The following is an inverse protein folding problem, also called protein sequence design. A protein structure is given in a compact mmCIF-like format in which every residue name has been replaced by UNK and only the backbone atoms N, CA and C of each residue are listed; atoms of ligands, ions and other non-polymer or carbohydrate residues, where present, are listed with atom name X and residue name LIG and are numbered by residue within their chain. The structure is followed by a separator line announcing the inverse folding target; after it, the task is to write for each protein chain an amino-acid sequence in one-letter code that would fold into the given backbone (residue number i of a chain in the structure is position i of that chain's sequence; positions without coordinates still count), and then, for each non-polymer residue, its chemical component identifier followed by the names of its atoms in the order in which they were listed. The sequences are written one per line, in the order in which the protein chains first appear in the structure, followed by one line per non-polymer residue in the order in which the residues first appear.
data_IF_898601319890
#
_entry.id   IF_898601319890
#
_cell.length_a   1.000
_cell.length_b   1.000
_cell.length_c   1.000
_cell.angle_alpha   90.00
_cell.angle_beta   90.00
_cell.angle_gamma   90.00
#
_symmetry.space_group_name_H-M   'P 1'
#
loop_
_entity.id
_entity.type
_entity.pdbx_description
1 polymer ?
#
# COMPACT_ATOMS: atom_id res chain seq x y z
N UNK A 1 35.60 -25.32 -74.26
CA UNK A 1 35.72 -24.87 -75.65
C UNK A 1 34.77 -23.84 -75.97
N UNK A 2 34.98 -22.63 -76.34
CA UNK A 2 34.76 -21.64 -76.48
C UNK A 2 33.12 -20.95 -76.29
N UNK A 3 33.19 -19.87 -76.14
CA UNK A 3 33.92 -18.76 -76.85
C UNK A 3 33.02 -17.30 -76.17
N UNK A 4 33.90 -16.01 -76.16
CA UNK A 4 33.40 -14.94 -75.90
C UNK A 4 32.44 -14.59 -76.72
N UNK A 5 31.71 -13.24 -75.71
CA UNK A 5 31.48 -11.92 -76.42
C UNK A 5 30.53 -11.15 -76.59
N UNK A 6 30.28 -9.48 -75.63
CA UNK A 6 30.14 -8.10 -75.79
C UNK A 6 29.01 -7.89 -76.60
N UNK A 7 28.22 -7.22 -75.52
CA UNK A 7 27.62 -5.80 -75.75
C UNK A 7 26.18 -5.78 -76.09
N UNK A 8 25.46 -4.70 -75.69
CA UNK A 8 24.90 -3.46 -76.04
C UNK A 8 23.60 -3.14 -75.58
N UNK A 9 23.69 -2.18 -74.67
CA UNK A 9 22.45 -1.24 -74.34
C UNK A 9 21.84 -1.55 -72.96
N UNK A 10 21.72 -0.56 -72.05
CA UNK A 10 21.34 0.68 -71.91
C UNK A 10 20.13 0.54 -72.84
N UNK A 11 18.78 1.45 -71.81
CA UNK A 11 18.15 1.73 -70.69
C UNK A 11 16.79 1.73 -70.23
N UNK A 12 16.32 2.08 -68.94
CA UNK A 12 15.00 2.14 -68.16
C UNK A 12 14.36 1.16 -68.77
N UNK A 13 13.46 0.46 -67.08
CA UNK A 13 13.02 1.02 -66.14
C UNK A 13 11.86 0.26 -65.50
N UNK A 14 12.45 0.44 -64.39
CA UNK A 14 11.32 -0.40 -62.83
C UNK A 14 9.90 -1.72 -63.17
N UNK A 15 10.30 -2.16 -62.48
CA UNK A 15 9.74 -2.76 -61.97
C UNK A 15 10.19 -3.83 -60.45
N UNK A 16 10.73 -3.41 -59.19
CA UNK A 16 10.35 -4.07 -57.69
C UNK A 16 9.60 -3.06 -57.58
N UNK A 17 8.34 -3.66 -56.84
CA UNK A 17 7.78 -3.25 -55.63
C UNK A 17 8.36 -3.34 -54.17
N UNK A 18 8.83 -2.27 -53.52
CA UNK A 18 8.98 -2.07 -52.29
C UNK A 18 7.63 -2.16 -51.39
N UNK A 19 7.55 -3.34 -50.89
CA UNK A 19 6.37 -3.55 -49.96
C UNK A 19 6.94 -2.88 -48.81
N UNK A 20 6.06 -1.49 -48.59
CA UNK A 20 6.36 -0.50 -47.25
C UNK A 20 5.60 -1.31 -46.01
N UNK A 21 6.38 -1.57 -44.98
CA UNK A 21 5.42 -1.99 -43.82
C UNK A 21 4.53 -0.97 -42.74
N UNK A 22 3.21 -1.08 -43.53
CA UNK A 22 2.53 -0.84 -42.34
C UNK A 22 2.83 -0.23 -41.18
N UNK A 23 3.29 1.46 -41.00
CA UNK A 23 3.47 1.81 -39.54
C UNK A 23 2.25 1.64 -38.63
N UNK A 24 2.42 0.53 -37.80
CA UNK A 24 1.12 0.97 -36.79
C UNK A 24 1.58 2.15 -35.96
N UNK A 25 0.73 2.64 -35.95
CA UNK A 25 1.02 4.36 -35.19
C UNK A 25 0.22 3.89 -33.80
N UNK A 26 1.24 3.05 -33.20
CA UNK A 26 0.70 3.09 -31.43
C UNK A 26 0.55 4.07 -30.80
N UNK A 27 -1.25 4.75 -30.48
CA UNK A 27 -1.53 5.81 -29.81
C UNK A 27 -1.18 6.24 -28.58
N UNK A 28 0.18 6.36 -28.13
CA UNK A 28 0.60 7.05 -26.79
C UNK A 28 -0.40 7.26 -26.78
N UNK A 29 -1.04 7.37 -25.74
CA UNK A 29 -2.00 8.37 -25.06
C UNK A 29 -1.32 8.90 -23.93
N UNK A 30 -0.81 9.93 -24.13
CA UNK A 30 -0.50 10.71 -22.80
C UNK A 30 -1.75 10.96 -22.20
N UNK A 31 -1.41 9.89 -20.77
CA UNK A 31 -2.35 9.94 -19.74
C UNK A 31 -1.20 10.80 -18.87
N UNK A 32 -2.00 12.26 -18.67
CA UNK A 32 -1.76 12.95 -17.53
C UNK A 32 -1.37 11.75 -16.32
N UNK A 33 -0.77 12.01 -15.79
CA UNK A 33 -0.82 11.42 -14.23
C UNK A 33 -1.87 11.72 -13.96
N UNK A 34 -2.28 11.14 -12.92
CA UNK A 34 -3.50 11.28 -11.88
C UNK A 34 -3.01 11.11 -10.66
N UNK A 35 -3.17 12.45 -10.20
CA UNK A 35 -2.83 12.80 -8.86
C UNK A 35 -3.75 11.94 -8.25
N UNK A 36 -3.13 11.48 -6.91
CA UNK A 36 -4.43 10.96 -5.88
C UNK A 36 -3.82 11.13 -4.11
N UNK A 37 -4.11 11.26 -3.28
CA UNK A 37 -4.02 11.81 -1.87
C UNK A 37 -3.58 10.70 -1.29
N UNK A 38 -2.99 10.18 -0.08
CA UNK A 38 -2.47 8.84 1.09
C UNK A 38 -4.12 8.64 1.19
N UNK A 39 -4.39 9.50 1.62
CA UNK A 39 -6.11 9.13 2.04
C UNK A 39 -6.95 8.86 1.46
N UNK A 40 -7.24 9.02 -0.05
CA UNK A 40 -8.02 8.72 -0.97
C UNK A 40 -7.57 7.31 -1.31
N UNK A 41 -6.38 6.80 -1.20
CA UNK A 41 -5.44 5.84 -1.65
C UNK A 41 -5.55 4.59 -0.89
N UNK A 42 -5.91 5.29 0.40
CA UNK A 42 -6.46 4.34 1.52
C UNK A 42 -7.84 3.73 1.93
N UNK A 43 -8.68 5.13 1.66
CA UNK A 43 -10.16 4.90 1.64
C UNK A 43 -10.41 3.67 0.46
N UNK A 44 -9.76 4.03 -0.72
CA UNK A 44 -10.23 3.10 -2.01
C UNK A 44 -10.07 1.91 -1.64
N UNK A 45 -8.72 1.63 -1.13
CA UNK A 45 -7.64 0.08 -0.61
C UNK A 45 -8.93 -0.86 0.15
N UNK A 46 -9.21 0.13 1.57
CA UNK A 46 -10.36 -0.66 2.06
C UNK A 46 -11.47 -0.74 1.22
N UNK A 47 -12.36 0.30 0.89
CA UNK A 47 -13.56 0.14 -0.24
C UNK A 47 -13.64 -1.40 -1.04
N UNK A 48 -12.39 -1.39 -1.49
CA UNK A 48 -12.06 -2.23 -2.77
C UNK A 48 -12.10 -4.15 -2.22
N UNK A 49 -11.52 -3.66 -1.22
CA UNK A 49 -11.24 -5.26 -0.17
C UNK A 49 -12.79 -5.79 0.49
N UNK A 50 -13.31 -4.11 0.76
CA UNK A 50 -14.14 -4.56 1.76
C UNK A 50 -15.96 -5.32 0.82
N UNK A 51 -15.68 -4.54 -0.68
CA UNK A 51 -16.57 -4.91 -1.75
C UNK A 51 -16.26 -6.43 -2.12
N UNK A 52 -15.04 -6.88 -2.13
CA UNK A 52 -14.52 -8.10 -2.78
C UNK A 52 -14.70 -9.06 -2.19
N UNK A 53 -14.49 -9.35 -0.76
CA UNK A 53 -14.46 -9.98 0.57
C UNK A 53 -15.75 -9.64 1.82
N UNK A 54 -16.63 -10.36 1.60
CA UNK A 54 -17.19 -9.89 2.93
C UNK A 54 -17.05 -10.74 4.24
N UNK A 55 -16.21 -11.01 4.59
CA UNK A 55 -15.48 -11.49 5.68
C UNK A 55 -14.72 -10.40 5.95
N UNK A 56 -14.41 -8.89 5.57
CA UNK A 56 -13.74 -8.09 5.62
C UNK A 56 -14.39 -6.85 6.05
N UNK A 57 -14.26 -6.64 7.49
CA UNK A 57 -15.05 -5.15 8.37
C UNK A 57 -13.80 -4.55 8.75
N UNK A 58 -14.44 -3.54 9.30
CA UNK A 58 -13.56 -2.48 9.74
C UNK A 58 -14.34 -1.96 11.40
N UNK A 59 -12.82 -2.30 12.44
CA UNK A 59 -13.69 -1.66 13.72
C UNK A 59 -12.27 -0.96 14.25
N UNK A 60 -13.16 0.49 15.15
CA UNK A 60 -12.30 0.96 15.32
C UNK A 60 -12.99 2.21 16.39
N UNK A 61 -12.43 3.01 17.16
CA UNK A 61 -12.98 4.44 17.68
C UNK A 61 -13.27 5.11 16.57
N UNK A 62 -14.44 5.87 16.67
CA UNK A 62 -14.84 6.75 15.71
C UNK A 62 -14.50 6.49 14.49
N UNK A 63 -14.90 5.17 13.70
CA UNK A 63 -14.42 4.87 11.98
C UNK A 63 -15.60 4.69 11.21
N UNK A 64 -16.42 4.89 11.83
CA UNK A 64 -18.10 4.48 11.80
C UNK A 64 -18.99 6.41 10.97
N UNK A 65 -19.45 6.53 11.95
CA UNK A 65 -20.52 8.00 12.28
C UNK A 65 -19.07 8.85 12.03
N UNK A 66 -18.44 9.08 13.04
CA UNK A 66 -17.08 10.06 12.66
C UNK A 66 -16.18 10.38 11.28
N UNK A 67 -16.86 8.69 10.52
CA UNK A 67 -15.51 8.32 9.38
C UNK A 67 -14.59 8.43 9.25
N UNK A 68 -13.91 8.14 10.50
CA UNK A 68 -12.52 8.13 11.06
C UNK A 68 -11.98 9.28 11.58
N UNK A 69 -11.14 9.63 12.33
CA UNK A 69 -10.30 10.88 12.41
C UNK A 69 -9.89 12.17 11.38
N UNK A 70 -9.06 11.21 10.84
CA UNK A 70 -8.50 11.53 9.85
C UNK A 70 -9.24 11.01 8.28
N UNK A 71 -10.65 10.81 8.25
CA UNK A 71 -11.22 11.25 6.97
C UNK A 71 -11.00 9.84 6.27
N UNK A 72 -10.30 8.64 6.81
CA UNK A 72 -9.78 7.96 5.72
C UNK A 72 -11.18 6.94 5.45
N UNK A 73 -12.11 6.43 6.43
CA UNK A 73 -12.79 5.76 6.28
C UNK A 73 -14.39 6.24 5.57
N UNK A 74 -14.32 7.35 5.33
CA UNK A 74 -15.38 8.26 4.67
C UNK A 74 -16.07 7.55 3.82
N UNK A 75 -17.13 7.59 4.27
CA UNK A 75 -18.28 6.93 3.26
C UNK A 75 -18.56 5.62 3.44
N UNK A 76 -17.64 4.58 4.16
CA UNK A 76 -17.98 3.09 4.13
C UNK A 76 -19.23 2.44 4.75
N UNK A 77 -19.68 3.43 6.00
CA UNK A 77 -20.84 2.69 6.76
C UNK A 77 -21.74 3.35 6.38
N UNK A 78 -22.12 3.97 5.41
CA UNK A 78 -23.09 4.53 4.65
C UNK A 78 -23.43 3.41 3.51
N UNK A 79 -22.08 2.75 3.11
CA UNK A 79 -22.22 1.79 1.64
C UNK A 79 -22.03 0.11 2.42
N UNK A 80 -21.79 0.14 3.46
CA UNK A 80 -21.68 -1.29 3.77
C UNK A 80 -22.43 -1.41 5.08
N UNK A 81 -22.97 -0.33 5.94
CA UNK A 81 -23.56 -0.95 6.73
C UNK A 81 -22.91 -1.05 8.28
N UNK A 82 -23.50 -0.69 9.60
CA UNK A 82 -23.42 -1.15 10.72
C UNK A 82 -22.27 -2.36 11.61
N UNK A 83 -23.08 -3.36 10.22
CA UNK A 83 -22.15 -4.48 10.52
C UNK A 83 -21.03 -5.14 9.91
N UNK A 84 -20.72 -3.61 9.43
CA UNK A 84 -18.82 -4.14 8.57
C UNK A 84 -18.34 -3.04 8.70
N UNK A 85 -18.95 -2.03 9.31
CA UNK A 85 -17.76 -0.56 9.83
C UNK A 85 -18.65 -0.37 10.87
N UNK A 86 -17.84 -0.72 12.29
CA UNK A 86 -18.40 -0.80 13.34
C UNK A 86 -17.72 0.74 14.53
N UNK A 87 -18.26 1.26 14.76
CA UNK A 87 -17.39 2.21 16.33
C UNK A 87 -17.72 1.39 17.71
N UNK A 88 -16.71 1.40 18.21
CA UNK A 88 -16.04 0.68 19.26
C UNK A 88 -16.49 1.01 20.24
N UNK A 89 -16.07 1.10 21.80
CA UNK A 89 -15.80 1.97 23.24
C UNK A 89 -14.43 2.06 22.87
N UNK A 90 -14.45 2.74 23.70
CA UNK A 90 -12.72 3.47 23.70
C UNK A 90 -12.18 2.59 24.65
N UNK A 91 -11.86 1.27 24.38
CA UNK A 91 -11.23 0.55 24.69
C UNK A 91 -10.22 -0.26 23.78
N UNK A 92 -9.10 -0.02 23.47
CA UNK A 92 -8.04 -0.41 22.27
C UNK A 92 -7.84 -1.68 22.76
N UNK A 93 -7.86 -2.43 24.10
CA UNK A 93 -7.72 -4.08 24.47
C UNK A 93 -8.99 -4.83 24.11
N UNK A 94 -10.31 -3.71 24.43
CA UNK A 94 -11.52 -4.89 24.42
C UNK A 94 -11.79 -4.93 22.35
N UNK A 95 -11.90 -3.92 22.24
CA UNK A 95 -11.86 -3.86 20.63
C UNK A 95 -11.16 -4.88 19.82
N UNK A 96 -9.60 -4.78 20.00
CA UNK A 96 -8.52 -5.75 19.65
C UNK A 96 -8.51 -7.02 19.96
N UNK A 97 -9.16 -7.29 21.19
CA UNK A 97 -9.50 -8.87 21.28
C UNK A 97 -10.42 -8.95 20.51
N UNK A 98 -11.78 -8.57 20.69
CA UNK A 98 -13.06 -9.09 19.55
C UNK A 98 -12.28 -9.00 18.10
N UNK A 99 -11.71 -8.18 17.36
CA UNK A 99 -10.96 -8.26 16.34
C UNK A 99 -10.09 -9.81 15.82
N UNK A 100 -9.53 -10.52 17.21
CA UNK A 100 -8.53 -11.29 17.01
C UNK A 100 -9.36 -12.66 17.52
N UNK A 101 -10.40 -12.60 17.99
CA UNK A 101 -11.27 -13.90 18.23
C UNK A 101 -11.93 -13.84 16.68
N UNK A 102 -12.75 -12.61 16.51
CA UNK A 102 -13.05 -12.73 14.58
C UNK A 102 -12.01 -13.37 13.48
N UNK A 103 -10.85 -13.18 14.38
CA UNK A 103 -9.81 -13.77 12.83
C UNK A 103 -9.69 -15.16 13.14
N UNK A 104 -9.93 -15.81 14.11
CA UNK A 104 -9.89 -16.89 14.70
C UNK A 104 -10.81 -17.71 13.70
N UNK A 105 -12.33 -16.90 13.78
CA UNK A 105 -13.31 -17.85 12.88
C UNK A 105 -13.33 -17.34 11.74
N UNK A 106 -11.98 -16.76 10.91
CA UNK A 106 -12.45 -17.05 9.78
C UNK A 106 -12.46 -15.63 9.39
N UNK A 107 -13.00 -14.99 9.80
CA UNK A 107 -13.55 -12.95 9.66
C UNK A 107 -12.00 -12.13 9.08
N UNK A 108 -11.57 -11.44 8.48
CA UNK A 108 -10.78 -10.31 8.10
C UNK A 108 -10.81 -9.11 8.75
N UNK A 109 -10.83 -9.03 9.73
CA UNK A 109 -10.75 -7.75 11.06
C UNK A 109 -9.49 -6.27 10.08
N UNK A 110 -10.08 -5.10 10.31
CA UNK A 110 -9.34 -4.17 9.80
C UNK A 110 -9.56 -3.60 11.51
N UNK A 111 -8.52 -3.73 12.27
CA UNK A 111 -8.71 -2.79 13.22
C UNK A 111 -7.71 -1.52 13.29
N UNK A 112 -8.69 -0.53 13.50
CA UNK A 112 -7.93 0.77 13.55
C UNK A 112 -7.83 1.81 14.71
N UNK A 113 -6.82 1.78 14.98
CA UNK A 113 -6.63 2.46 16.09
C UNK A 113 -6.39 4.58 16.11
N UNK A 114 -7.06 4.99 16.98
CA UNK A 114 -6.61 6.65 16.13
C UNK A 114 -5.42 7.22 16.69
N UNK A 115 -4.37 6.83 17.34
CA UNK A 115 -2.85 6.88 17.02
C UNK A 115 -2.07 5.39 17.03
N UNK A 116 -1.83 5.40 16.72
CA UNK A 116 -0.46 3.91 17.28
C UNK A 116 -0.25 3.93 18.48
N UNK A 117 0.06 5.18 19.33
CA UNK A 117 1.16 5.08 20.42
C UNK A 117 -0.59 4.45 21.20
N UNK A 118 -1.79 4.48 20.93
CA UNK A 118 -2.94 3.59 21.83
C UNK A 118 -2.72 2.01 21.78
N UNK A 119 -2.38 1.46 20.74
CA UNK A 119 -1.82 0.25 20.20
C UNK A 119 -1.40 -0.74 21.64
N UNK A 120 -0.78 0.36 22.10
CA UNK A 120 -0.05 -0.35 23.64
C UNK A 120 -0.79 -0.76 24.89
N UNK A 121 -2.26 -0.40 24.54
CA UNK A 121 -3.29 -0.98 25.16
C UNK A 121 -3.24 -2.06 25.29
N UNK A 122 -3.60 -2.52 23.69
CA UNK A 122 -3.70 -3.52 23.76
C UNK A 122 -2.92 -4.78 23.03
N UNK A 123 -1.50 -4.48 23.80
CA UNK A 123 -0.48 -5.56 23.12
C UNK A 123 -0.45 -6.61 23.44
N UNK A 124 -1.45 -7.14 24.40
CA UNK A 124 -1.04 -8.42 25.03
C UNK A 124 -1.83 -9.68 23.24
N UNK A 125 -2.90 -8.80 22.85
CA UNK A 125 -4.08 -9.02 21.85
C UNK A 125 -3.01 -9.23 20.41
N UNK A 126 -1.95 -8.11 19.90
CA UNK A 126 -1.50 -8.22 19.20
C UNK A 126 -0.36 -8.94 19.08
N UNK A 127 0.25 -8.94 19.86
CA UNK A 127 1.43 -9.67 20.20
C UNK A 127 1.31 -11.64 20.84
N UNK A 128 0.44 -11.66 21.92
CA UNK A 128 0.61 -12.76 22.38
C UNK A 128 -0.84 -13.55 22.01
N UNK A 129 -1.79 -12.78 21.72
CA UNK A 129 -2.86 -13.64 20.88
C UNK A 129 -2.92 -14.00 19.32
N UNK A 130 -2.60 -12.89 18.46
CA UNK A 130 -2.39 -12.76 17.04
C UNK A 130 -1.09 -13.17 16.77
N UNK A 131 -0.12 -12.71 16.68
CA UNK A 131 1.38 -12.91 16.74
C UNK A 131 1.78 -14.49 16.72
N UNK A 132 1.75 -15.22 17.97
CA UNK A 132 1.50 -16.50 18.42
C UNK A 132 0.96 -17.41 17.79
N UNK A 133 -0.56 -17.33 17.36
CA UNK A 133 -0.95 -18.57 17.58
C UNK A 133 -0.64 -19.68 16.57
N UNK A 134 -0.64 -18.80 15.11
CA UNK A 134 -0.17 -19.72 14.17
C UNK A 134 0.98 -20.62 14.68
N UNK A 135 1.80 -20.38 15.33
CA UNK A 135 2.94 -21.39 15.82
C UNK A 135 2.45 -21.72 16.79
N UNK A 136 2.14 -21.41 17.91
CA UNK A 136 1.83 -22.34 19.05
C UNK A 136 0.00 -23.34 18.26
N UNK A 137 -0.37 -23.17 17.86
CA UNK A 137 -1.00 -24.10 17.12
C UNK A 137 -0.69 -25.33 16.16
N UNK A 138 0.66 -24.92 15.81
CA UNK A 138 1.42 -25.73 14.98
C UNK A 138 0.81 -25.67 13.40
N UNK A 139 0.51 -24.59 13.08
CA UNK A 139 -0.33 -24.02 11.87
C UNK A 139 -1.56 -24.20 11.74
N UNK A 140 -2.60 -24.63 12.70
CA UNK A 140 -4.07 -24.94 12.69
C UNK A 140 -4.79 -23.64 12.67
N UNK A 141 -4.15 -22.51 13.04
CA UNK A 141 -4.86 -20.96 13.44
C UNK A 141 -4.27 -20.32 12.73
N UNK A 142 -4.89 -19.66 11.42
CA UNK A 142 -4.01 -18.35 11.06
C UNK A 142 -5.30 -17.64 11.59
N UNK A 143 -3.87 -16.03 11.51
CA UNK A 143 -4.90 -15.05 12.12
C UNK A 143 -4.94 -13.80 10.96
N UNK A 144 -5.47 -13.78 10.10
CA UNK A 144 -5.87 -12.83 9.16
C UNK A 144 -6.37 -11.45 9.63
N UNK A 145 -5.70 -10.24 10.57
CA UNK A 145 -5.85 -9.52 10.85
C UNK A 145 -5.16 -7.97 10.77
N UNK A 146 -5.35 -6.70 9.88
CA UNK A 146 -4.67 -5.72 9.98
C UNK A 146 -4.95 -4.68 11.18
N UNK A 147 -3.82 -4.49 12.01
CA UNK A 147 -3.93 -3.54 12.74
C UNK A 147 -3.12 -2.01 12.15
N UNK A 148 -4.40 -1.12 12.12
CA UNK A 148 -3.44 0.11 11.05
C UNK A 148 -3.96 1.43 12.23
N UNK A 149 -3.28 2.50 11.83
CA UNK A 149 -3.45 3.38 12.39
C UNK A 149 -2.10 4.66 12.10
N UNK A 150 -2.61 5.68 12.60
CA UNK A 150 -1.50 7.21 12.14
C UNK A 150 0.14 6.69 13.68
N UNK A 151 0.91 6.93 13.04
CA UNK A 151 2.26 6.42 13.31
C UNK A 151 3.25 7.64 13.13
N UNK A 152 4.34 7.53 13.99
CA UNK A 152 5.45 8.40 13.79
C UNK A 152 5.17 9.86 14.05
N UNK A 153 6.08 10.85 13.75
CA UNK A 153 5.59 12.09 14.34
C UNK A 153 4.72 13.17 13.23
N UNK A 154 4.16 14.02 14.03
CA UNK A 154 2.35 14.08 13.75
C UNK A 154 2.88 15.92 14.44
N UNK A 155 2.09 16.91 14.13
CA UNK A 155 2.16 18.38 14.19
C UNK A 155 1.63 18.66 15.61
N UNK A 156 2.39 18.70 16.01
CA UNK A 156 2.27 19.52 17.94
C UNK A 156 1.58 18.48 18.80
N UNK A 157 1.36 17.25 18.48
CA UNK A 157 0.86 16.78 19.58
C UNK A 157 1.37 16.12 20.83
N UNK A 158 2.70 16.17 20.61
CA UNK A 158 3.27 16.05 21.78
C UNK A 158 3.68 14.20 22.17
N UNK A 159 3.69 13.88 23.22
CA UNK A 159 4.41 12.69 23.42
C UNK A 159 3.46 11.47 23.28
N UNK A 160 2.56 11.81 23.79
CA UNK A 160 1.41 10.63 23.39
C UNK A 160 0.89 10.38 21.51
N UNK A 161 1.31 11.32 20.76
CA UNK A 161 0.61 11.15 19.62
C UNK A 161 1.65 11.34 18.29
N UNK A 162 3.25 11.11 18.53
CA UNK A 162 4.28 11.30 18.18
C UNK A 162 5.07 9.98 18.25
N UNK A 163 4.84 9.47 18.39
CA UNK A 163 5.81 7.65 18.40
C UNK A 163 6.09 7.06 17.04
N UNK A 164 7.08 6.34 16.95
CA UNK A 164 7.42 5.49 15.79
C UNK A 164 7.36 4.16 16.20
N UNK A 165 6.77 3.10 16.27
CA UNK A 165 6.69 1.24 16.87
C UNK A 165 7.02 1.06 15.51
N UNK A 166 7.32 1.57 14.19
CA UNK A 166 7.96 0.31 13.30
C UNK A 166 9.13 -0.52 13.93
N UNK A 167 10.19 0.16 14.79
CA UNK A 167 11.49 -0.56 15.25
C UNK A 167 10.87 -1.57 16.41
N UNK A 168 9.90 -1.46 17.09
CA UNK A 168 9.19 -1.85 17.97
C UNK A 168 8.64 -3.10 17.80
N UNK A 169 7.53 -2.93 17.02
CA UNK A 169 6.69 -4.02 16.50
C UNK A 169 7.26 -5.37 15.48
N UNK A 170 8.13 -4.46 15.25
CA UNK A 170 9.54 -5.29 13.98
C UNK A 170 10.14 -6.48 14.92
N UNK A 171 10.25 -6.28 15.87
CA UNK A 171 11.17 -7.05 16.84
C UNK A 171 10.07 -8.17 17.27
N UNK A 172 8.83 -8.62 16.94
CA UNK A 172 7.80 -9.62 17.30
C UNK A 172 8.12 -10.68 16.30
N UNK A 173 8.32 -11.35 16.34
CA UNK A 173 8.16 -12.67 15.25
C UNK A 173 6.37 -13.10 15.73
N UNK A 174 6.42 -13.02 14.39
CA UNK A 174 4.76 -13.49 13.87
C UNK A 174 4.03 -12.31 13.04
N UNK A 175 4.18 -11.27 13.60
CA UNK A 175 3.90 -9.84 12.70
C UNK A 175 4.90 -9.33 11.61
N UNK A 176 3.93 -8.94 10.80
CA UNK A 176 4.43 -8.29 9.65
C UNK A 176 3.99 -6.74 9.57
N UNK A 177 5.02 -6.12 9.70
CA UNK A 177 5.15 -4.33 10.28
C UNK A 177 5.34 -3.88 8.52
N UNK A 178 4.90 -2.86 7.73
CA UNK A 178 4.10 -2.01 7.20
C UNK A 178 4.09 -0.78 7.27
N UNK A 179 5.22 0.40 6.67
CA UNK A 179 5.22 2.03 6.97
C UNK A 179 5.21 2.73 5.45
N UNK A 180 3.73 2.15 4.78
CA UNK A 180 4.02 3.66 3.82
C UNK A 180 4.38 4.82 2.80
N UNK A 181 4.83 5.52 2.16
CA UNK A 181 5.45 6.42 1.65
C UNK A 181 4.34 7.41 0.84
N UNK A 182 4.09 6.74 -0.14
CA UNK A 182 3.82 6.91 -1.32
C UNK A 182 2.02 6.43 -1.53
N UNK A 183 1.28 7.06 -2.24
CA UNK A 183 -0.26 7.05 -2.63
C UNK A 183 -0.46 5.51 -2.96
N UNK A 184 0.96 5.32 -3.82
CA UNK A 184 0.78 4.03 -4.45
C UNK A 184 1.32 2.76 -3.48
N UNK A 185 2.01 3.23 -2.69
CA UNK A 185 2.31 1.95 -1.27
C UNK A 185 1.23 1.95 -0.39
N UNK A 186 0.49 2.88 -0.11
CA UNK A 186 -0.60 3.15 0.89
C UNK A 186 -1.34 2.31 0.31
N UNK A 187 -1.84 2.34 -1.45
CA UNK A 187 -3.08 1.47 -1.63
C UNK A 187 -2.69 -0.36 -1.58
N UNK A 188 -1.48 -0.17 -2.36
CA UNK A 188 -1.07 -1.88 -2.82
C UNK A 188 -0.68 -2.42 -1.26
N UNK A 189 -0.37 -1.78 -0.87
CA UNK A 189 0.13 -2.59 0.60
C UNK A 189 -1.05 -2.54 1.67
N UNK A 190 -1.67 -1.79 1.49
CA UNK A 190 -2.75 -2.06 2.89
C UNK A 190 -3.80 -3.42 2.00
N UNK A 191 -4.21 -3.05 0.85
CA UNK A 191 -4.70 -4.46 0.09
C UNK A 191 -3.54 -5.86 0.03
N UNK A 192 -2.68 -5.74 0.02
CA UNK A 192 -1.58 -6.68 0.18
C UNK A 192 -2.11 -7.19 1.50
N UNK A 193 -2.21 -6.47 2.65
CA UNK A 193 -2.01 -6.42 3.87
C UNK A 193 -3.73 -7.16 4.40
N UNK A 194 -4.92 -6.69 3.91
CA UNK A 194 -6.09 -6.92 4.09
C UNK A 194 -5.97 -8.66 3.57
N UNK A 195 -5.15 -9.02 2.54
CA UNK A 195 -5.23 -10.24 1.59
C UNK A 195 -4.43 -11.40 2.63
N UNK A 196 -3.94 -11.15 3.17
CA UNK A 196 -2.42 -11.80 3.40
C UNK A 196 -3.23 -12.49 4.75
N UNK A 197 -2.54 -13.85 4.92
CA UNK A 197 -3.07 -14.90 5.74
C UNK A 197 -2.62 -14.55 7.70
N UNK A 198 -1.14 -13.53 7.45
CA UNK A 198 -0.94 -13.94 8.74
C UNK A 198 -1.16 -12.09 9.34
N UNK A 199 -0.85 -11.69 10.77
CA UNK A 199 -1.17 -10.40 11.55
C UNK A 199 0.10 -9.44 10.45
N UNK A 200 -1.15 -8.39 10.62
CA UNK A 200 -0.34 -7.27 9.92
C UNK A 200 -0.22 -5.92 10.31
N UNK A 201 0.61 -5.16 11.10
CA UNK A 201 0.85 -3.88 11.68
C UNK A 201 1.02 -2.55 10.51
N UNK A 202 0.12 -1.77 9.99
CA UNK A 202 0.40 -0.85 9.19
C UNK A 202 0.09 0.12 9.68
N UNK A 203 1.52 0.95 9.49
CA UNK A 203 1.87 2.06 10.30
C UNK A 203 1.58 3.20 9.39
N UNK A 204 0.31 4.74 9.20
CA UNK A 204 0.94 5.19 8.74
C UNK A 204 1.06 6.67 8.97
N UNK A 205 1.97 7.51 8.33
CA UNK A 205 2.30 9.15 8.89
C UNK A 205 1.05 10.15 8.45
N UNK A 206 0.81 10.26 9.93
CA UNK A 206 -0.47 11.33 9.16
C UNK A 206 -0.31 12.56 8.80
N UNK A 207 0.83 13.19 8.37
CA UNK A 207 1.21 14.60 7.69
C UNK A 207 1.45 14.15 6.12
N UNK A 208 1.16 12.49 5.85
CA UNK A 208 1.26 12.19 5.01
C UNK A 208 -0.49 12.21 3.76
N UNK A 209 -1.04 11.64 5.08
CA UNK A 209 -2.76 11.82 4.78
C UNK A 209 -2.98 12.97 3.53
N UNK A 210 -2.83 14.06 3.48
CA UNK A 210 -3.08 15.28 2.77
C UNK A 210 -1.85 15.14 1.52
N UNK A 211 -0.87 14.55 1.67
CA UNK A 211 0.25 14.52 0.37
C UNK A 211 -0.42 14.02 -0.73
N UNK A 212 -0.58 14.64 -2.16
CA UNK A 212 -0.80 14.53 -3.24
C UNK A 212 0.32 13.43 -3.99
N UNK A 213 0.29 12.09 -4.69
CA UNK A 213 1.05 11.66 -5.38
C UNK A 213 0.74 11.46 -7.04
N UNK A 214 1.62 11.61 -7.92
CA UNK A 214 1.34 11.24 -9.17
C UNK A 214 1.42 9.48 -9.34
N UNK A 215 -0.05 9.01 -9.80
CA UNK A 215 -0.03 7.21 -9.90
C UNK A 215 0.04 7.07 -11.32
N UNK A 216 0.43 6.09 -11.72
CA UNK A 216 0.16 5.10 -12.84
C UNK A 216 -1.47 4.88 -12.77
N UNK A 217 -1.68 4.55 -13.81
CA UNK A 217 -3.27 4.06 -14.57
C UNK A 217 -3.45 2.67 -14.01
N UNK A 218 -2.17 1.72 -13.87
CA UNK A 218 -2.42 0.64 -13.08
C UNK A 218 -2.51 0.73 -11.35
N UNK A 219 -2.50 1.79 -11.09
CA UNK A 219 -2.94 1.75 -9.62
C UNK A 219 -3.98 1.97 -9.26
N UNK A 220 -4.21 2.06 -10.56
CA UNK A 220 -6.76 2.45 -10.14
C UNK A 220 -6.89 1.29 -10.19
N UNK A 221 -6.67 0.00 -10.67
CA UNK A 221 -6.90 -1.58 -11.12
C UNK A 221 -7.28 -2.20 -9.35
N UNK A 222 -8.86 -2.77 -9.33
CA UNK A 222 -8.93 -3.40 -7.86
C UNK A 222 -8.12 -4.64 -7.81
N UNK A 223 -7.27 -5.35 -8.88
CA UNK A 223 -6.27 -6.61 -8.44
C UNK A 223 -5.03 -5.91 -7.89
N UNK A 224 -4.75 -4.57 -8.18
CA UNK A 224 -3.11 -3.69 -7.98
C UNK A 224 -3.10 -4.25 -6.14
N UNK A 225 -1.79 -4.77 -6.38
CA UNK A 225 -1.10 -4.43 -4.77
C UNK A 225 0.17 -4.73 -4.93
N UNK A 226 1.15 -4.47 -4.15
CA UNK A 226 2.23 -4.45 -3.62
C UNK A 226 2.72 -5.35 -2.66
N UNK A 227 4.15 -6.40 -3.82
CA UNK A 227 4.58 -7.27 -2.42
C UNK A 227 5.17 -6.70 -1.14
N UNK A 228 4.49 -7.67 -0.13
CA UNK A 228 5.04 -7.39 1.23
C UNK A 228 6.44 -7.56 0.92
N UNK A 229 7.50 -7.44 1.94
CA UNK A 229 8.22 -7.28 2.49
C UNK A 229 9.59 -7.23 1.18
N UNK A 230 9.30 -6.55 -0.04
CA UNK A 230 10.09 -6.13 -0.87
C UNK A 230 10.44 -4.38 -1.12
N UNK A 231 11.46 -3.92 -0.98
CA UNK A 231 11.81 -2.54 -0.79
C UNK A 231 11.49 -1.85 -2.25
N UNK A 232 11.14 -0.74 -2.41
CA UNK A 232 10.87 -0.19 -3.27
C UNK A 232 12.60 1.22 -3.59
N UNK A 233 12.85 1.54 -5.09
CA UNK A 233 14.02 2.21 -5.06
C UNK A 233 13.18 3.28 -6.03
N UNK A 234 13.04 4.60 -4.62
CA UNK A 234 12.76 5.50 -5.34
C UNK A 234 13.33 6.58 -6.41
N UNK A 235 14.55 6.21 -6.43
CA UNK A 235 15.81 7.32 -7.28
C UNK A 235 16.95 6.03 -7.19
N UNK A 236 17.41 6.05 -8.65
CA UNK A 236 18.45 5.20 -8.52
C UNK A 236 20.19 6.19 -8.58
N UNK A 237 21.17 5.59 -7.79
CA UNK A 237 22.50 6.00 -7.55
C UNK A 237 23.77 5.38 -7.57
N UNK A 238 24.93 5.90 -7.95
CA UNK A 238 26.21 4.74 -7.85
C UNK A 238 26.75 4.91 -6.71
N UNK A 239 26.88 5.84 -5.65
CA UNK A 239 28.01 6.39 -4.95
C UNK A 239 27.87 6.01 -3.49
N UNK A 240 26.31 6.32 -3.17
CA UNK A 240 25.84 6.20 -1.89
C UNK A 240 24.07 5.70 -1.74
N UNK A 241 24.16 4.68 -0.81
CA UNK A 241 22.92 4.20 -0.34
C UNK A 241 21.88 4.54 0.57
N UNK A 242 20.77 5.19 0.35
CA UNK A 242 20.19 6.20 1.59
C UNK A 242 18.63 5.47 1.70
N UNK A 243 18.66 4.21 3.09
CA UNK A 243 17.67 3.57 3.35
C UNK A 243 16.73 4.78 4.03
N UNK A 244 15.49 4.89 3.74
CA UNK A 244 14.54 5.65 4.50
C UNK A 244 12.75 4.73 4.68
N UNK A 245 12.28 4.70 5.71
CA UNK A 245 10.77 4.25 5.54
C UNK A 245 9.87 5.85 5.67
N UNK A 246 8.42 5.52 5.21
CA UNK A 246 7.18 6.45 5.57
C UNK A 246 7.94 7.70 5.28
N UNK A 247 7.38 8.74 6.06
CA UNK A 247 7.83 10.30 5.95
C UNK A 247 9.40 10.46 5.27
N UNK A 248 10.33 9.64 6.17
CA UNK A 248 11.38 10.34 5.96
C UNK A 248 12.23 9.92 4.35
N UNK A 249 11.35 9.12 4.00
CA UNK A 249 11.53 9.10 1.95
C UNK A 249 11.59 10.11 1.52
N UNK A 250 10.78 10.97 1.69
CA UNK A 250 10.81 12.44 0.86
C UNK A 250 11.75 13.43 1.34
N UNK A 251 12.05 13.25 2.78
CA UNK A 251 13.27 14.11 3.22
C UNK A 251 14.67 13.21 2.28
N UNK A 252 15.06 12.26 2.52
CA UNK A 252 15.82 11.49 1.81
C UNK A 252 15.68 11.55 -0.12
N UNK A 253 14.57 11.53 -0.38
CA UNK A 253 14.62 12.19 -1.95
C UNK A 253 15.29 13.69 -2.12
N UNK A 254 14.37 14.64 -1.02
CA UNK A 254 15.05 15.79 -1.04
C UNK A 254 16.53 16.19 -1.16
N UNK A 255 17.10 15.43 -0.16
CA UNK A 255 18.87 15.46 -0.17
C UNK A 255 19.19 15.06 -1.37
N UNK A 256 18.98 13.80 -2.02
CA UNK A 256 19.24 12.98 -3.49
C UNK A 256 19.12 14.73 -4.17
N UNK A 257 18.27 15.44 -3.92
CA UNK A 257 17.87 16.14 -5.47
C UNK A 257 18.91 17.60 -5.27
N UNK A 258 19.44 17.95 -3.95
CA UNK A 258 20.18 18.97 -3.51
C UNK A 258 21.77 18.24 -3.82
N UNK A 259 21.97 16.97 -3.99
CA UNK A 259 23.71 16.71 -3.96
C UNK A 259 24.43 16.92 -5.31
N UNK A 260 23.69 16.70 -6.22
CA UNK A 260 24.05 17.11 -7.61
C UNK A 260 25.33 18.24 -7.34
N UNK A 261 26.33 18.00 -6.84
CA UNK A 261 27.53 18.42 -6.92
C UNK A 261 27.83 18.77 -8.63
N UNK A 262 27.84 20.30 -8.28
CA UNK A 262 28.58 20.90 -9.81
C UNK A 262 29.79 20.37 -9.73
#
# INVERSE_FOLDING_TARGET
MLGAARRSGCVLGQLMQTLRPAATAARSYSATPKEMTVREALNSALDEEMSADPSVFLMGEEVGEYQGAYKITKGLLDKYGPDRVLDTPITEAGFTGIGVGAAYQGLRPVVEFMTFNFSMQAIDHIINSAAKSNYMSAGQISVPIVFRGPNGAAAGVGAQHSQCYAAWYAHVPGLKVLTPYSAEDARGLLKAAIRDPDPVVFLENELLYGESFPIKAEVLDSSFSVPIGKAKIEREGKDVTITAFSKMVGYALQVCYHSTFK
#
